data_IF_132529511237
#
_entry.id   IF_132529511237
#
_cell.length_a   1.000
_cell.length_b   1.000
_cell.length_c   1.000
_cell.angle_alpha   90.00
_cell.angle_beta   90.00
_cell.angle_gamma   90.00
#
_symmetry.space_group_name_H-M   'P 1'
#
loop_
_entity.id
_entity.type
_entity.pdbx_description
1 polymer ?
#
# COMPACT_ATOMS: atom_id res chain seq x y z
N UNK A 1 -25.30 -11.54 1.33
CA UNK A 1 -26.69 -11.79 0.92
C UNK A 1 -26.87 -12.41 0.12
N UNK A 2 -27.35 -13.50 0.17
CA UNK A 2 -27.85 -14.59 -0.71
C UNK A 2 -29.06 -13.85 -1.80
N UNK A 3 -29.35 -14.25 -2.32
CA UNK A 3 -29.98 -14.02 -3.09
C UNK A 3 -31.74 -14.62 -3.01
N UNK A 4 -31.62 -15.54 -2.35
CA UNK A 4 -33.04 -15.75 -1.72
C UNK A 4 -33.92 -14.67 -0.58
N UNK A 5 -32.52 -13.87 0.13
CA UNK A 5 -32.77 -12.94 1.14
C UNK A 5 -33.33 -11.79 0.91
N UNK A 6 -32.59 -11.41 -0.45
CA UNK A 6 -32.55 -9.97 -0.80
C UNK A 6 -34.18 -10.24 -1.23
N UNK A 7 -34.52 -11.66 -2.50
CA UNK A 7 -35.92 -11.45 -2.61
C UNK A 7 -36.86 -11.16 -1.46
N UNK A 8 -36.83 -11.91 -0.58
CA UNK A 8 -37.68 -11.59 0.76
C UNK A 8 -37.96 -10.31 1.32
N UNK A 9 -36.38 -9.42 1.21
CA UNK A 9 -36.82 -8.05 1.82
C UNK A 9 -37.21 -7.35 0.88
N UNK A 10 -37.10 -7.40 -0.58
CA UNK A 10 -38.27 -7.12 -1.83
C UNK A 10 -39.22 -6.99 -1.35
N UNK A 11 -39.76 -8.62 -1.21
CA UNK A 11 -41.48 -8.61 -0.83
C UNK A 11 -41.89 -7.62 0.30
N UNK A 12 -41.43 -7.69 1.35
CA UNK A 12 -41.42 -7.53 2.97
C UNK A 12 -41.32 -5.87 2.30
N UNK A 13 -40.51 -5.49 2.05
CA UNK A 13 -40.67 -3.88 1.34
C UNK A 13 -41.73 -3.29 0.69
N UNK A 14 -42.55 -3.90 -0.74
CA UNK A 14 -43.20 -3.19 -0.98
C UNK A 14 -44.71 -3.93 -0.12
N UNK A 15 -44.72 -4.90 0.31
CA UNK A 15 -45.88 -5.68 1.17
C UNK A 15 -46.43 -4.40 2.22
N UNK A 16 -45.50 -3.42 2.36
CA UNK A 16 -45.94 -2.44 3.62
C UNK A 16 -46.65 -1.53 2.73
N UNK A 17 -46.21 -0.59 1.71
CA UNK A 17 -47.40 0.46 0.93
C UNK A 17 -48.52 -0.15 0.64
N UNK A 18 -48.28 -1.52 0.25
CA UNK A 18 -49.70 -2.22 -0.26
C UNK A 18 -50.52 -2.27 0.44
N UNK A 19 -50.47 -3.02 1.87
CA UNK A 19 -51.04 -2.74 3.01
C UNK A 19 -51.60 -1.48 3.64
N UNK A 20 -50.86 -0.44 3.78
CA UNK A 20 -51.05 0.77 4.13
C UNK A 20 -52.09 1.48 3.39
N UNK A 21 -51.94 1.27 2.22
CA UNK A 21 -52.84 1.83 0.91
C UNK A 21 -54.25 0.97 0.59
N UNK A 22 -53.98 -0.53 1.40
CA UNK A 22 -55.44 -1.44 1.06
C UNK A 22 -56.00 -0.78 2.67
N UNK A 23 -55.29 -0.22 3.91
CA UNK A 23 -56.20 0.60 4.47
C UNK A 23 -56.95 1.36 4.90
N UNK A 24 -56.19 2.24 4.38
CA UNK A 24 -56.30 3.38 4.18
C UNK A 24 -57.77 3.08 3.05
N UNK A 25 -57.81 2.93 1.99
CA UNK A 25 -58.81 2.53 1.10
C UNK A 25 -60.05 2.04 1.78
N UNK A 26 -60.07 1.29 2.62
CA UNK A 26 -61.15 0.15 3.09
C UNK A 26 -61.50 1.10 4.35
N UNK A 27 -60.77 2.45 5.36
CA UNK A 27 -61.25 3.18 6.13
C UNK A 27 -61.85 4.31 5.12
N UNK A 28 -61.42 4.57 4.32
CA UNK A 28 -62.23 5.94 3.55
C UNK A 28 -63.34 5.20 2.87
N UNK A 29 -63.74 3.81 2.18
CA UNK A 29 -65.03 3.89 1.73
C UNK A 29 -66.42 3.19 2.98
N UNK A 30 -65.67 3.17 4.55
CA UNK A 30 -66.17 2.56 5.06
C UNK A 30 -66.78 4.38 6.23
N UNK A 31 -65.91 5.42 5.94
CA UNK A 31 -66.62 6.78 5.75
C UNK A 31 -67.19 7.17 4.68
N UNK A 32 -67.11 7.04 3.61
CA UNK A 32 -68.10 7.54 2.69
C UNK A 32 -69.58 7.24 2.53
N UNK A 33 -69.94 6.04 3.55
CA UNK A 33 -71.14 4.86 3.40
C UNK A 33 -70.96 4.16 2.26
N UNK A 34 -69.73 3.92 1.33
CA UNK A 34 -69.73 2.78 0.34
C UNK A 34 -69.92 1.71 1.40
N UNK A 35 -69.87 0.48 0.57
CA UNK A 35 -69.63 -1.13 1.03
C UNK A 35 -68.37 -1.34 1.50
N UNK A 36 -68.02 -0.79 2.50
CA UNK A 36 -66.22 -1.39 2.54
C UNK A 36 -65.89 -3.22 2.50
N UNK A 37 -65.09 -3.18 1.94
CA UNK A 37 -64.62 -4.62 1.76
C UNK A 37 -62.94 -4.56 1.62
N UNK A 38 -62.36 -5.10 2.71
CA UNK A 38 -60.70 -5.64 2.58
C UNK A 38 -60.19 -6.31 1.64
N UNK A 39 -61.07 -6.97 0.82
CA UNK A 39 -60.82 -7.14 -0.34
C UNK A 39 -60.77 -6.78 -1.20
N UNK A 40 -61.94 -5.90 -1.58
CA UNK A 40 -61.92 -5.03 -3.04
C UNK A 40 -61.09 -3.54 -2.45
N UNK A 41 -60.77 -3.67 -1.57
CA UNK A 41 -59.72 -2.49 -1.01
C UNK A 41 -58.26 -3.08 -1.71
N UNK A 42 -57.86 -4.54 -1.16
CA UNK A 42 -56.49 -4.97 -1.31
C UNK A 42 -56.66 -5.18 -2.95
N UNK A 43 -57.51 -5.22 -3.68
CA UNK A 43 -57.40 -5.26 -5.17
C UNK A 43 -57.11 -3.90 -5.58
N UNK A 44 -57.95 -2.86 -5.16
CA UNK A 44 -57.98 -1.53 -5.96
C UNK A 44 -56.63 -0.96 -5.63
N UNK A 45 -56.11 -0.95 -4.51
CA UNK A 45 -54.68 0.22 -3.94
C UNK A 45 -53.42 -0.82 -3.71
N UNK A 46 -53.85 -2.01 -2.80
CA UNK A 46 -52.53 -3.06 -2.50
C UNK A 46 -51.96 -3.52 -3.65
N UNK A 47 -52.43 -4.26 -4.84
CA UNK A 47 -52.31 -4.60 -5.34
C UNK A 47 -51.04 -4.41 -6.54
N UNK A 48 -51.55 -3.28 -7.13
CA UNK A 48 -50.94 -2.51 -8.11
C UNK A 48 -48.98 -2.68 -7.29
N UNK A 49 -49.02 -1.97 -6.02
CA UNK A 49 -47.78 -2.03 -5.04
C UNK A 49 -46.46 -3.16 -5.59
N UNK A 50 -47.14 -4.56 -5.77
CA UNK A 50 -46.43 -5.23 -5.63
C UNK A 50 -45.63 -5.87 -6.91
N UNK A 51 -46.00 -4.93 -8.11
CA UNK A 51 -45.12 -4.98 -9.13
C UNK A 51 -43.77 -4.28 -8.59
N UNK A 52 -43.31 -3.75 -7.91
CA UNK A 52 -42.25 -3.34 -7.75
C UNK A 52 -41.62 -4.32 -7.25
N UNK A 53 -42.12 -5.49 -7.20
CA UNK A 53 -41.23 -6.62 -6.97
C UNK A 53 -39.97 -7.08 -8.04
N UNK A 54 -40.66 -7.13 -8.71
CA UNK A 54 -40.04 -7.65 -10.32
C UNK A 54 -39.10 -6.41 -10.30
N UNK A 55 -39.54 -5.00 -10.70
CA UNK A 55 -39.07 -3.97 -10.67
C UNK A 55 -37.92 -3.26 -10.18
N UNK A 56 -37.91 -3.07 -8.83
CA UNK A 56 -36.93 -3.20 -8.21
C UNK A 56 -35.55 -3.31 -8.11
N UNK A 57 -34.94 -4.73 -9.18
CA UNK A 57 -33.70 -4.94 -8.60
C UNK A 57 -33.47 -4.92 -10.40
N UNK A 58 -34.40 -4.22 -11.50
CA UNK A 58 -33.96 -3.82 -12.60
C UNK A 58 -33.30 -2.27 -12.50
N UNK A 59 -34.12 -1.10 -11.67
CA UNK A 59 -34.18 0.03 -11.11
C UNK A 59 -32.79 -0.15 -10.70
N UNK A 60 -32.56 -0.63 -9.71
CA UNK A 60 -31.23 -0.53 -8.78
C UNK A 60 -29.68 -1.18 -9.64
N UNK A 61 -30.08 -2.01 -10.90
CA UNK A 61 -29.38 -2.47 -11.75
C UNK A 61 -28.74 -1.35 -12.47
N UNK A 62 -29.89 0.02 -13.28
CA UNK A 62 -29.28 1.00 -13.35
C UNK A 62 -28.49 2.14 -12.55
N UNK A 63 -28.66 2.09 -11.26
CA UNK A 63 -27.93 2.70 -10.50
C UNK A 63 -26.63 2.47 -10.61
N UNK A 64 -26.34 1.51 -10.57
CA UNK A 64 -24.70 1.06 -10.69
C UNK A 64 -24.00 2.18 -11.97
N UNK A 65 -24.75 2.34 -12.45
CA UNK A 65 -23.91 3.17 -13.84
C UNK A 65 -23.47 4.31 -13.01
N UNK A 66 -22.27 4.87 -13.36
CA UNK A 66 -21.81 6.47 -12.59
C UNK A 66 -22.45 7.31 -13.38
N UNK A 67 -22.80 7.04 -15.14
CA UNK A 67 -23.58 8.34 -15.47
C UNK A 67 -24.92 8.50 -15.67
N UNK A 68 -25.67 7.15 -14.89
CA UNK A 68 -27.07 7.06 -14.33
C UNK A 68 -27.83 8.70 -14.50
N UNK A 69 -27.29 9.44 -13.53
CA UNK A 69 -28.01 11.04 -13.82
C UNK A 69 -27.45 11.54 -14.82
N UNK A 70 -26.84 11.34 -15.76
CA UNK A 70 -26.47 12.61 -16.90
C UNK A 70 -26.69 11.97 -18.46
N UNK A 71 -27.28 12.66 -19.13
CA UNK A 71 -26.83 12.48 -20.84
C UNK A 71 -28.28 11.99 -21.54
N UNK A 72 -27.83 10.59 -22.13
CA UNK A 72 -28.37 10.17 -22.57
C UNK A 72 -29.29 8.65 -21.37
N UNK A 73 -28.26 8.55 -20.50
CA UNK A 73 -29.10 7.78 -19.87
C UNK A 73 -29.86 8.03 -18.58
N UNK A 74 -29.67 9.61 -18.21
CA UNK A 74 -30.85 10.51 -17.45
C UNK A 74 -31.95 10.36 -18.62
N UNK A 75 -32.52 10.55 -19.76
CA UNK A 75 -33.48 10.62 -20.39
C UNK A 75 -33.75 9.19 -20.34
N UNK A 76 -33.02 8.22 -20.36
CA UNK A 76 -33.52 6.81 -20.43
C UNK A 76 -34.31 6.83 -19.03
N UNK A 77 -34.05 7.04 -17.80
CA UNK A 77 -34.33 6.85 -16.66
C UNK A 77 -35.46 7.72 -16.62
N UNK A 78 -35.56 8.62 -16.94
CA UNK A 78 -37.16 9.38 -17.42
C UNK A 78 -37.64 8.31 -18.47
N UNK A 79 -37.79 8.69 -19.04
CA UNK A 79 -38.51 7.76 -20.20
C UNK A 79 -39.39 6.60 -19.32
N UNK A 80 -38.40 5.95 -18.78
CA UNK A 80 -38.80 4.67 -18.11
C UNK A 80 -39.38 4.51 -16.57
N UNK A 81 -39.25 5.71 -15.77
CA UNK A 81 -39.43 6.14 -14.64
C UNK A 81 -41.38 6.18 -15.03
N UNK A 82 -41.47 7.26 -16.39
CA UNK A 82 -42.72 7.17 -17.17
C UNK A 82 -43.47 5.90 -17.58
N UNK A 83 -42.90 5.15 -18.08
CA UNK A 83 -43.30 3.47 -18.65
C UNK A 83 -43.94 2.82 -17.68
N UNK A 84 -42.98 2.83 -16.30
CA UNK A 84 -43.25 2.03 -15.39
C UNK A 84 -44.65 2.69 -14.56
N UNK A 85 -44.89 4.24 -14.45
CA UNK A 85 -45.68 5.14 -14.08
C UNK A 85 -47.20 5.01 -14.76
N UNK A 86 -47.03 4.93 -16.26
CA UNK A 86 -48.38 4.74 -16.92
C UNK A 86 -48.91 2.87 -16.67
N UNK A 87 -48.15 2.23 -16.68
CA UNK A 87 -47.93 0.54 -16.40
C UNK A 87 -48.87 0.44 -15.19
N UNK A 88 -48.07 0.66 -13.89
CA UNK A 88 -49.27 1.19 -13.07
C UNK A 88 -50.21 1.77 -12.83
N UNK A 89 -50.62 3.12 -13.91
CA UNK A 89 -52.08 3.07 -13.91
C UNK A 89 -52.74 2.47 -14.60
N UNK A 90 -52.53 2.32 -15.48
CA UNK A 90 -53.32 1.40 -16.24
C UNK A 90 -53.41 -0.39 -15.43
N UNK A 91 -52.54 -0.72 -14.68
CA UNK A 91 -52.96 -1.90 -13.96
C UNK A 91 -53.65 -1.72 -12.92
N UNK A 92 -53.37 -0.60 -11.93
CA UNK A 92 -54.45 0.20 -10.85
C UNK A 92 -55.87 0.34 -11.31
N UNK A 93 -55.94 0.91 -12.59
CA UNK A 93 -57.36 1.14 -13.64
C UNK A 93 -58.09 -0.24 -13.94
N UNK A 94 -57.23 -0.97 -13.83
CA UNK A 94 -58.57 -2.71 -14.53
C UNK A 94 -58.14 -3.57 -12.84
N UNK A 95 -57.63 -3.21 -12.17
CA UNK A 95 -58.31 -3.33 -10.87
C UNK A 95 -59.14 -3.02 -10.28
N UNK A 96 -59.26 -1.37 -10.27
CA UNK A 96 -60.25 -0.52 -9.82
C UNK A 96 -61.62 -1.23 -10.50
N UNK A 97 -61.90 -1.82 -12.07
CA UNK A 97 -62.76 -1.97 -12.72
C UNK A 97 -63.11 -2.81 -12.26
N UNK A 98 -62.12 -4.05 -11.85
CA UNK A 98 -62.53 -5.75 -11.59
C UNK A 98 -63.39 -5.76 -10.23
N UNK A 99 -63.40 -4.92 -9.57
CA UNK A 99 -63.82 -4.42 -8.53
C UNK A 99 -65.34 -3.55 -7.96
N UNK A 100 -65.59 -3.02 -9.50
CA UNK A 100 -66.74 -2.49 -9.75
C UNK A 100 -66.19 -1.08 -8.87
N UNK A 101 -65.23 -0.48 -9.01
CA UNK A 101 -65.14 1.10 -8.04
C UNK A 101 -65.96 2.20 -8.68
N UNK A 102 -66.69 2.87 -8.18
CA UNK A 102 -67.03 4.19 -8.56
C UNK A 102 -66.32 4.77 -8.76
N UNK A 103 -66.97 5.41 -10.32
CA UNK A 103 -65.96 6.34 -11.63
C UNK A 103 -65.51 5.44 -12.63
N UNK A 104 -65.08 4.33 -12.13
CA UNK A 104 -63.98 3.29 -13.55
C UNK A 104 -65.25 2.72 -14.34
N UNK A 105 -66.02 2.69 -14.14
CA UNK A 105 -67.34 2.09 -15.20
C UNK A 105 -66.76 2.35 -16.52
N UNK A 106 -66.50 3.72 -16.78
CA UNK A 106 -66.00 3.72 -18.69
C UNK A 106 -64.35 3.65 -18.90
N UNK A 107 -64.30 3.26 -19.69
CA UNK A 107 -62.67 2.42 -19.82
C UNK A 107 -61.65 3.70 -19.78
N UNK A 108 -62.35 4.96 -20.81
CA UNK A 108 -61.36 5.65 -20.99
C UNK A 108 -61.51 6.69 -19.67
N UNK A 109 -62.06 7.30 -18.85
CA UNK A 109 -62.35 7.40 -17.50
C UNK A 109 -61.45 7.22 -16.78
N UNK A 110 -61.34 5.31 -16.43
CA UNK A 110 -60.74 4.74 -15.70
C UNK A 110 -59.39 4.69 -16.44
N UNK A 111 -58.83 5.03 -17.48
CA UNK A 111 -57.27 5.04 -17.21
C UNK A 111 -56.84 6.52 -17.14
N UNK A 112 -57.22 7.10 -17.39
CA UNK A 112 -57.39 8.90 -16.84
C UNK A 112 -57.08 9.07 -15.68
N UNK A 113 -57.93 8.70 -14.67
CA UNK A 113 -58.03 8.57 -13.60
C UNK A 113 -56.36 8.25 -12.99
N UNK A 114 -56.51 6.74 -12.99
CA UNK A 114 -55.44 5.86 -12.74
C UNK A 114 -53.89 6.59 -13.05
N UNK A 115 -53.68 6.97 -14.73
CA UNK A 115 -52.67 7.73 -15.07
C UNK A 115 -52.56 9.06 -13.88
N UNK A 116 -53.68 9.66 -14.01
CA UNK A 116 -53.72 11.20 -13.10
C UNK A 116 -52.92 11.32 -11.77
N UNK A 117 -53.82 10.13 -11.19
CA UNK A 117 -53.75 9.74 -9.73
C UNK A 117 -52.34 9.05 -9.11
N UNK A 118 -51.48 8.19 -10.22
CA UNK A 118 -50.76 7.32 -9.34
C UNK A 118 -49.63 8.19 -10.12
N UNK A 119 -49.50 8.27 -11.43
CA UNK A 119 -47.96 8.67 -12.33
C UNK A 119 -47.17 9.47 -11.31
N UNK A 120 -47.63 10.69 -10.93
CA UNK A 120 -46.66 11.56 -9.87
C UNK A 120 -45.76 10.64 -8.47
N UNK A 121 -46.95 10.06 -8.15
CA UNK A 121 -46.65 9.11 -6.91
C UNK A 121 -45.66 8.19 -7.89
N UNK A 122 -45.66 7.50 -8.96
CA UNK A 122 -44.73 6.52 -9.34
C UNK A 122 -43.55 6.95 -9.64
N UNK A 123 -43.31 8.34 -9.89
CA UNK A 123 -42.30 9.27 -10.51
C UNK A 123 -41.53 9.27 -9.26
N UNK A 124 -41.98 9.57 -8.05
CA UNK A 124 -41.31 9.53 -6.79
C UNK A 124 -40.71 8.30 -6.26
N UNK A 125 -41.24 7.24 -6.36
CA UNK A 125 -40.85 5.78 -6.08
C UNK A 125 -39.95 5.58 -6.82
N UNK A 126 -39.73 5.87 -7.80
CA UNK A 126 -39.02 5.16 -8.96
C UNK A 126 -37.33 6.20 -8.47
N UNK A 127 -37.69 7.07 -8.29
CA UNK A 127 -36.54 8.38 -8.11
C UNK A 127 -35.98 7.76 -6.65
N UNK A 128 -36.92 7.72 -5.81
CA UNK A 128 -36.59 7.18 -4.79
C UNK A 128 -35.85 5.59 -4.57
N UNK A 129 -36.24 4.99 -5.40
CA UNK A 129 -35.17 3.47 -5.56
C UNK A 129 -34.17 3.93 -6.27
N UNK A 130 -34.44 4.54 -7.54
CA UNK A 130 -32.66 4.79 -8.09
C UNK A 130 -32.13 6.02 -7.73
N UNK A 131 -32.29 6.87 -6.18
CA UNK A 131 -31.86 7.90 -5.53
C UNK A 131 -31.05 6.73 -4.43
N UNK A 132 -31.70 6.09 -3.60
CA UNK A 132 -31.32 4.25 -2.71
C UNK A 132 -29.93 4.25 -3.30
N UNK A 133 -30.51 3.17 -4.64
CA UNK A 133 -29.10 2.55 -5.45
C UNK A 133 -28.08 3.24 -5.77
N UNK A 134 -28.45 4.44 -6.14
CA UNK A 134 -27.16 5.82 -6.31
C UNK A 134 -26.15 5.60 -5.32
N UNK A 135 -26.91 5.91 -4.41
CA UNK A 135 -26.20 6.04 -3.01
C UNK A 135 -25.46 4.78 -2.05
N UNK A 136 -26.22 3.73 -1.95
CA UNK A 136 -25.69 2.87 -1.74
C UNK A 136 -24.70 2.05 -2.51
N UNK A 137 -24.71 2.28 -3.91
CA UNK A 137 -23.30 2.02 -4.92
C UNK A 137 -22.17 2.73 -5.08
N UNK A 138 -22.54 4.15 -4.62
CA UNK A 138 -21.13 4.89 -3.93
C UNK A 138 -20.72 4.98 -2.85
N UNK A 139 -21.19 4.97 -1.86
CA UNK A 139 -20.57 4.17 -0.41
C UNK A 139 -19.84 2.93 -0.68
N UNK A 140 -20.59 1.90 -1.54
CA UNK A 140 -19.76 0.45 -1.58
C UNK A 140 -18.35 1.21 -2.53
N UNK A 141 -18.16 1.75 -3.18
CA UNK A 141 -17.03 2.29 -4.15
C UNK A 141 -15.92 3.05 -3.19
N UNK A 142 -16.74 4.07 -2.01
CA UNK A 142 -16.17 4.59 -1.34
C UNK A 142 -14.82 3.62 -0.45
N UNK A 143 -16.17 2.79 0.40
CA UNK A 143 -15.09 2.01 1.49
C UNK A 143 -14.80 0.93 0.11
N UNK A 144 -14.60 0.51 -0.86
CA UNK A 144 -13.73 -0.11 -1.49
C UNK A 144 -12.27 0.54 -1.60
N UNK A 145 -12.36 1.79 -2.05
CA UNK A 145 -11.63 3.15 -2.47
C UNK A 145 -10.43 2.91 -1.30
N UNK A 146 -10.94 3.40 0.20
CA UNK A 146 -10.62 3.47 1.16
C UNK A 146 -9.89 1.91 1.66
N UNK A 147 -10.33 0.74 1.48
CA UNK A 147 -9.35 -0.76 2.06
C UNK A 147 -8.47 -0.91 0.98
N UNK A 148 -8.36 -0.12 -0.21
CA UNK A 148 -7.68 0.00 -1.27
C UNK A 148 -6.55 0.85 -0.53
N UNK A 149 -6.45 1.56 -0.48
CA UNK A 149 -5.53 3.07 -0.30
C UNK A 149 -4.79 2.19 1.35
N UNK A 150 -5.42 1.76 2.37
CA UNK A 150 -4.98 1.03 3.91
C UNK A 150 -4.13 -0.17 3.31
N UNK A 151 -4.64 -1.04 1.97
CA UNK A 151 -3.71 -1.74 1.86
C UNK A 151 -2.30 -1.67 1.24
N UNK A 152 -2.40 -0.35 0.64
CA UNK A 152 -1.06 0.30 -0.32
C UNK A 152 -0.70 0.81 0.75
N UNK A 153 -0.74 1.33 1.50
CA UNK A 153 -0.39 2.26 2.95
C UNK A 153 0.62 1.18 3.75
N UNK A 154 0.15 -0.13 4.20
CA UNK A 154 0.38 -1.20 4.55
C UNK A 154 1.63 -1.94 3.45
N UNK A 155 1.51 -2.24 2.46
CA UNK A 155 2.27 -2.94 1.37
C UNK A 155 3.67 -1.87 1.58
N UNK A 156 3.54 0.00 1.14
CA UNK A 156 4.30 0.37 1.31
C UNK A 156 5.48 0.46 2.57
N UNK A 157 4.62 0.47 3.63
CA UNK A 157 5.65 0.43 5.27
C UNK A 157 6.16 -1.02 5.05
N UNK A 158 5.34 -2.01 4.75
CA UNK A 158 6.33 -3.32 5.22
C UNK A 158 7.43 -3.17 3.88
N UNK A 159 7.26 -2.99 2.63
CA UNK A 159 8.40 -2.84 1.61
C UNK A 159 9.33 -1.91 2.50
N UNK A 160 9.02 -0.59 3.05
CA UNK A 160 10.22 0.14 3.57
C UNK A 160 10.57 -0.32 4.40
N UNK A 161 10.25 -1.36 5.92
CA UNK A 161 10.65 -2.18 6.78
C UNK A 161 11.59 -2.91 6.34
N UNK A 162 11.27 -3.48 4.92
CA UNK A 162 12.20 -4.81 4.16
C UNK A 162 13.44 -4.65 3.71
N UNK A 163 13.03 -2.51 3.38
CA UNK A 163 14.30 -2.11 2.86
C UNK A 163 15.69 -1.52 3.54
N UNK A 164 14.81 -1.26 4.93
CA UNK A 164 15.23 -0.98 6.02
C UNK A 164 16.32 -2.24 6.87
N UNK A 165 15.64 -3.18 7.10
CA UNK A 165 16.18 -4.78 7.32
C UNK A 165 17.28 -5.53 6.22
N UNK A 166 17.26 -4.65 5.19
CA UNK A 166 18.32 -5.40 4.44
C UNK A 166 19.39 -4.38 4.25
N UNK A 167 19.50 -3.15 4.61
CA UNK A 167 20.81 -2.30 5.44
C UNK A 167 21.32 -2.75 6.36
N UNK A 168 20.73 -3.11 7.46
CA UNK A 168 21.06 -3.57 8.38
C UNK A 168 21.38 -4.87 7.94
N UNK A 169 22.66 -5.29 8.26
CA UNK A 169 22.86 -6.59 8.53
C UNK A 169 22.01 -7.14 9.82
N UNK A 170 21.14 -8.60 9.90
CA UNK A 170 20.63 -9.14 11.06
C UNK A 170 22.09 -9.74 11.78
N UNK A 171 22.86 -10.49 11.04
CA UNK A 171 23.63 -11.30 11.41
C UNK A 171 25.07 -10.12 12.42
N UNK A 172 25.25 -8.85 11.56
CA UNK A 172 25.85 -7.94 13.08
C UNK A 172 25.43 -7.78 14.05
N UNK A 173 24.07 -7.66 14.11
CA UNK A 173 23.24 -6.62 15.32
C UNK A 173 23.17 -8.22 15.93
N UNK A 174 22.79 -9.20 15.70
CA UNK A 174 23.08 -10.51 16.57
C UNK A 174 24.26 -10.64 17.32
N UNK A 175 25.48 -10.55 16.42
CA UNK A 175 26.77 -10.70 17.01
C UNK A 175 26.90 -9.72 17.82
N UNK A 176 26.83 -8.46 17.56
CA UNK A 176 26.86 -7.25 18.41
C UNK A 176 26.38 -7.38 20.18
N UNK A 177 25.32 -8.17 20.04
CA UNK A 177 23.95 -8.00 21.24
C UNK A 177 24.80 -9.51 22.22
N UNK A 178 24.93 -10.30 21.23
CA UNK A 178 25.44 -11.25 22.12
C UNK A 178 27.14 -10.90 22.58
N UNK A 179 27.79 -10.06 22.10
CA UNK A 179 28.85 -9.49 22.55
C UNK A 179 28.89 -9.03 23.71
N UNK A 180 27.93 -7.77 23.69
CA UNK A 180 27.25 -7.12 24.79
C UNK A 180 26.76 -7.54 26.10
N UNK A 181 25.82 -9.21 25.64
CA UNK A 181 25.60 -10.28 26.75
C UNK A 181 26.89 -10.82 27.49
N UNK A 182 27.97 -11.13 26.34
CA UNK A 182 29.01 -12.36 27.25
C UNK A 182 29.74 -10.90 28.01
N UNK A 183 29.58 -9.59 27.38
CA UNK A 183 30.89 -8.72 28.55
C UNK A 183 30.10 -8.31 29.89
N UNK A 184 28.59 -7.71 29.96
CA UNK A 184 27.81 -8.15 31.01
C UNK A 184 27.74 -9.46 32.16
N UNK A 185 27.90 -10.30 31.20
CA UNK A 185 28.33 -12.16 32.21
C UNK A 185 29.80 -12.16 32.59
N UNK A 186 30.73 -11.11 31.99
CA UNK A 186 32.05 -11.17 32.60
C UNK A 186 32.37 -10.08 33.74
N UNK A 187 30.85 -9.21 33.71
CA UNK A 187 30.81 -7.80 34.89
C UNK A 187 31.65 -6.94 34.31
N UNK A 188 32.02 -6.83 32.67
CA UNK A 188 32.53 -5.38 32.65
C UNK A 188 31.04 -4.55 32.27
N UNK A 189 30.87 -3.85 33.30
CA UNK A 189 29.99 -2.93 32.81
C UNK A 189 30.16 -1.85 31.90
N UNK A 190 31.41 -1.49 31.81
CA UNK A 190 31.61 -0.34 31.35
C UNK A 190 31.73 -0.78 29.70
N UNK A 191 32.91 -1.67 29.06
CA UNK A 191 32.07 -2.05 27.93
C UNK A 191 31.19 -2.34 27.55
N UNK A 192 30.42 -3.22 28.26
CA UNK A 192 29.01 -3.09 28.10
C UNK A 192 28.15 -2.02 27.44
N UNK A 193 28.30 -1.21 28.34
CA UNK A 193 27.81 0.08 27.96
C UNK A 193 28.17 0.68 26.93
N UNK A 194 29.42 0.72 26.79
CA UNK A 194 30.22 1.63 25.67
C UNK A 194 29.84 0.86 24.07
N UNK A 195 29.40 -0.46 24.45
CA UNK A 195 29.25 -1.12 22.93
C UNK A 195 27.74 -0.69 22.57
N UNK A 196 26.59 -0.76 23.58
CA UNK A 196 25.31 -0.31 23.30
C UNK A 196 24.82 1.08 23.16
N UNK A 197 26.04 1.78 23.46
CA UNK A 197 26.01 3.17 22.56
C UNK A 197 26.29 3.57 21.58
N UNK A 198 28.08 2.95 21.00
CA UNK A 198 27.97 2.88 19.78
C UNK A 198 27.30 2.19 18.69
N UNK A 199 26.41 0.96 19.26
CA UNK A 199 24.98 -0.07 18.31
C UNK A 199 24.10 1.67 18.37
N UNK A 200 23.92 2.53 19.38
CA UNK A 200 22.54 3.34 19.47
C UNK A 200 22.94 4.44 18.26
N UNK A 201 24.03 4.94 18.43
CA UNK A 201 24.71 6.03 17.23
C UNK A 201 24.41 5.32 16.30
N UNK A 202 25.14 4.18 15.94
CA UNK A 202 25.88 3.21 14.41
C UNK A 202 23.51 3.26 14.18
N UNK A 203 23.14 2.86 14.78
CA UNK A 203 21.36 2.59 14.41
C UNK A 203 20.69 3.75 13.71
N UNK A 204 20.97 5.00 14.82
CA UNK A 204 20.60 6.32 14.64
C UNK A 204 21.16 6.88 13.36
N UNK A 205 22.49 6.67 12.59
CA UNK A 205 22.65 7.15 11.76
C UNK A 205 22.17 6.51 10.19
N UNK A 206 22.17 4.65 10.21
CA UNK A 206 21.76 4.27 9.22
C UNK A 206 20.11 4.67 9.12
N UNK A 207 19.44 5.31 9.87
CA UNK A 207 18.22 5.14 10.42
C UNK A 207 17.01 6.90 9.45
N UNK A 208 18.43 7.41 9.33
CA UNK A 208 18.53 8.94 8.80
C UNK A 208 17.43 8.82 7.27
N UNK A 209 16.34 9.10 7.07
CA UNK A 209 15.21 9.17 6.13
C UNK A 209 15.89 10.30 5.19
N UNK A 210 16.31 10.95 5.68
CA UNK A 210 16.80 12.14 4.28
C UNK A 210 17.92 12.27 4.24
N UNK A 211 19.34 11.21 4.11
CA UNK A 211 20.33 10.94 4.22
C UNK A 211 20.54 11.06 2.81
N UNK A 212 21.74 12.27 2.24
CA UNK A 212 21.68 12.60 0.95
C UNK A 212 22.42 11.55 0.37
N UNK A 213 21.92 11.49 -1.47
CA UNK A 213 22.86 10.43 -2.14
C UNK A 213 23.81 10.07 -1.77
N UNK A 214 24.87 10.97 -1.54
CA UNK A 214 26.44 11.42 -1.56
C UNK A 214 26.69 12.09 -0.26
N UNK A 215 27.37 11.89 0.49
CA UNK A 215 28.14 11.91 1.99
C UNK A 215 29.83 12.35 1.50
N UNK A 216 29.93 13.85 2.20
CA UNK A 216 31.54 14.11 2.39
C UNK A 216 32.85 12.88 3.01
N UNK A 217 33.53 12.38 2.32
CA UNK A 217 34.19 11.08 2.85
C UNK A 217 34.44 10.76 4.57
N UNK A 218 34.62 12.17 5.13
CA UNK A 218 35.23 12.06 6.23
C UNK A 218 33.69 11.88 7.29
N UNK A 219 32.35 11.53 6.76
CA UNK A 219 31.35 11.64 7.70
C UNK A 219 31.00 9.60 7.01
N UNK A 220 31.43 9.42 5.75
CA UNK A 220 31.56 7.32 5.75
C UNK A 220 32.14 7.19 6.44
N UNK A 221 33.91 7.56 6.92
CA UNK A 221 35.04 7.68 7.81
C UNK A 221 34.56 7.86 9.35
N UNK A 222 34.03 8.42 9.75
CA UNK A 222 33.39 8.30 11.27
C UNK A 222 32.69 7.26 11.53
N UNK A 223 31.43 6.82 10.77
CA UNK A 223 30.65 6.11 10.55
C UNK A 223 30.93 4.28 10.53
N UNK A 224 32.38 4.27 9.65
CA UNK A 224 33.30 3.35 9.50
C UNK A 224 34.16 2.87 10.79
N UNK A 225 34.74 4.18 11.50
CA UNK A 225 35.15 4.40 13.07
C UNK A 225 34.26 3.57 13.76
N UNK A 226 33.20 4.13 14.06
CA UNK A 226 31.76 3.58 15.12
C UNK A 226 32.12 2.49 15.06
N UNK A 227 31.62 1.39 13.92
CA UNK A 227 31.26 0.07 13.30
C UNK A 227 32.98 -0.60 13.72
N UNK A 228 33.61 -0.23 13.50
CA UNK A 228 35.09 -0.85 13.46
C UNK A 228 35.35 -0.78 15.22
N UNK A 229 34.95 0.28 15.64
CA UNK A 229 34.76 0.01 17.27
C UNK A 229 34.34 -1.21 18.17
N UNK A 230 32.98 -0.88 17.51
CA UNK A 230 31.97 -2.34 17.65
C UNK A 230 32.81 -3.62 17.26
N UNK A 231 33.30 -3.77 16.34
CA UNK A 231 34.21 -5.22 16.01
C UNK A 231 35.18 -5.44 16.37
N UNK A 232 36.00 -4.14 17.30
CA UNK A 232 37.09 -4.39 18.22
C UNK A 232 37.09 -5.15 19.61
N UNK A 233 35.54 -4.58 20.21
CA UNK A 233 35.41 -5.39 21.22
C UNK A 233 34.72 -6.76 20.89
N UNK A 234 34.83 -7.10 19.51
CA UNK A 234 34.17 -8.44 19.49
C UNK A 234 35.56 -9.81 19.13
N UNK A 235 36.24 -8.85 18.80
CA UNK A 235 37.52 -9.59 18.28
C UNK A 235 39.09 -9.05 18.86
N UNK A 236 39.11 -8.28 20.00
CA UNK A 236 39.83 -8.02 20.90
C UNK A 236 41.21 -7.64 20.27
N UNK A 237 42.12 -8.03 20.84
CA UNK A 237 43.51 -7.64 19.90
C UNK A 237 43.84 -8.57 18.52
N UNK A 238 42.93 -9.51 18.52
CA UNK A 238 42.82 -10.23 17.24
C UNK A 238 42.24 -9.39 15.74
N UNK A 239 42.09 -7.70 16.07
CA UNK A 239 41.98 -6.84 14.82
C UNK A 239 43.17 -5.38 15.06
N UNK A 240 43.52 -5.86 14.17
CA UNK A 240 44.65 -4.91 13.80
C UNK A 240 44.07 -3.67 12.98
N UNK A 241 43.85 -2.39 12.77
CA UNK A 241 43.59 -1.60 12.02
C UNK A 241 44.49 -0.44 11.49
N UNK A 242 44.34 0.11 10.11
CA UNK A 242 45.49 0.71 9.70
C UNK A 242 44.84 1.68 9.02
N UNK A 243 44.90 3.40 9.13
CA UNK A 243 44.36 4.71 8.66
C UNK A 243 45.55 5.29 7.72
N UNK A 244 45.38 5.00 6.30
CA UNK A 244 46.23 6.10 5.52
C UNK A 244 45.04 6.80 4.72
N UNK A 245 44.62 7.84 5.33
CA UNK A 245 44.16 9.05 4.59
C UNK A 245 44.29 10.22 4.30
N UNK A 246 44.38 10.40 2.87
CA UNK A 246 45.23 11.70 2.89
C UNK A 246 44.09 13.01 3.06
N UNK A 247 44.43 13.91 3.01
CA UNK A 247 43.82 15.13 3.91
C UNK A 247 43.08 15.84 3.02
N UNK A 248 43.49 15.75 1.73
CA UNK A 248 42.73 16.87 0.11
C UNK A 248 41.17 16.09 0.37
N UNK A 249 41.50 14.54 0.39
CA UNK A 249 40.33 13.69 -0.52
C UNK A 249 38.90 13.38 0.94
N UNK A 250 39.25 14.25 2.09
CA UNK A 250 38.39 14.35 2.98
C UNK A 250 36.75 14.69 3.35
N UNK A 251 36.97 15.41 1.99
CA UNK A 251 35.37 16.46 1.27
C UNK A 251 35.22 16.38 0.38
N UNK A 252 35.93 15.12 -0.21
CA UNK A 252 35.21 14.36 -1.63
C UNK A 252 34.07 13.92 -1.09
N UNK A 253 33.07 14.04 -1.96
CA UNK A 253 31.44 13.62 -2.10
C UNK A 253 31.57 11.87 -2.31
N UNK A 254 30.78 11.23 -1.51
CA UNK A 254 30.88 9.48 -1.91
C UNK A 254 29.48 9.14 -1.37
N UNK A 255 29.40 7.77 -2.35
CA UNK A 255 27.84 7.53 -1.83
C UNK A 255 28.21 6.79 -0.76
N UNK A 256 27.03 7.00 0.21
CA UNK A 256 26.25 6.96 1.91
C UNK A 256 27.07 5.11 1.80
N UNK A 257 27.70 4.82 2.61
CA UNK A 257 27.85 3.59 3.05
C UNK A 257 28.82 2.85 1.86
N UNK A 258 29.46 2.95 1.45
CA UNK A 258 30.33 3.13 -0.11
C UNK A 258 31.32 1.93 0.76
N UNK A 259 32.26 2.38 1.61
CA UNK A 259 33.20 1.40 2.01
C UNK A 259 32.84 0.32 3.54
N UNK A 260 31.41 0.52 3.89
CA UNK A 260 31.21 -0.71 4.82
C UNK A 260 31.37 -2.31 4.31
N UNK A 261 30.49 -1.91 3.17
CA UNK A 261 30.32 -3.63 2.17
C UNK A 261 31.93 -3.87 2.23
N UNK A 262 32.46 -3.28 1.99
CA UNK A 262 34.17 -3.57 1.92
C UNK A 262 34.65 -4.32 3.29
N UNK A 263 34.42 -3.42 3.60
CA UNK A 263 34.81 -3.86 5.20
C UNK A 263 34.51 -5.10 6.12
N UNK A 264 33.35 -4.99 5.56
CA UNK A 264 32.70 -6.54 6.13
C UNK A 264 32.95 -7.32 5.60
N UNK A 265 33.66 -7.60 4.36
CA UNK A 265 33.53 -8.83 3.64
C UNK A 265 35.25 -8.83 3.69
N UNK A 266 35.81 -7.86 4.35
CA UNK A 266 37.39 -8.25 4.78
C UNK A 266 37.32 -8.74 6.22
N UNK A 267 36.55 -8.44 7.05
CA UNK A 267 36.21 -8.67 8.23
C UNK A 267 35.70 -10.24 8.14
N UNK A 268 34.32 -10.46 7.50
CA UNK A 268 33.89 -11.89 7.35
C UNK A 268 34.88 -13.10 6.80
N UNK A 269 35.57 -12.74 5.54
CA UNK A 269 35.88 -13.46 4.80
C UNK A 269 37.61 -13.58 5.11
N UNK A 270 38.07 -12.44 5.17
CA UNK A 270 39.62 -12.63 5.82
C UNK A 270 39.82 -12.44 7.28
N UNK A 271 39.75 -11.51 7.97
CA UNK A 271 39.68 -11.82 9.64
C UNK A 271 39.39 -13.04 10.37
N UNK A 272 37.62 -13.14 10.24
CA UNK A 272 37.05 -14.06 11.12
C UNK A 272 37.56 -15.26 11.12
N UNK A 273 37.97 -15.71 9.54
CA UNK A 273 38.17 -16.89 9.34
C UNK A 273 39.72 -17.39 10.04
N UNK A 274 40.92 -16.44 10.20
CA UNK A 274 41.56 -17.02 11.03
C UNK A 274 41.54 -17.13 12.56
N UNK A 275 42.74 -18.08 13.28
CA UNK A 275 42.86 -18.06 14.49
C UNK A 275 43.92 -17.14 15.12
N UNK A 276 44.97 -16.42 14.28
CA UNK A 276 45.51 -15.61 14.82
C UNK A 276 44.82 -14.08 14.39
N UNK A 277 45.92 -13.12 14.84
CA UNK A 277 45.27 -11.85 14.86
C UNK A 277 45.32 -11.14 13.13
N UNK A 278 44.45 -10.51 12.77
CA UNK A 278 44.42 -10.33 11.28
C UNK A 278 44.62 -8.35 11.26
N UNK A 279 45.32 -7.99 10.07
CA UNK A 279 44.95 -6.59 10.01
C UNK A 279 44.47 -5.86 8.84
N UNK A 280 43.55 -5.20 9.26
CA UNK A 280 42.44 -4.51 8.26
C UNK A 280 43.74 -2.80 7.83
N UNK A 281 43.52 -2.58 6.55
CA UNK A 281 44.62 -1.11 6.20
C UNK A 281 43.16 -0.74 5.12
N UNK A 282 42.93 0.55 5.50
CA UNK A 282 41.82 1.15 5.06
C UNK A 282 42.55 2.95 4.30
N UNK A 283 42.47 2.73 3.16
CA UNK A 283 43.22 3.86 2.57
C UNK A 283 42.50 4.74 1.52
N UNK A 284 42.75 6.02 1.36
CA UNK A 284 41.89 7.06 0.69
C UNK A 284 42.48 7.74 0.18
N UNK A 285 42.78 7.52 -1.19
CA UNK A 285 43.70 8.74 -2.10
C UNK A 285 43.43 9.36 -3.21
N UNK A 286 43.73 10.58 -3.38
CA UNK A 286 43.73 11.19 -4.70
C UNK A 286 44.57 11.13 -5.86
N UNK A 287 43.80 10.33 -6.95
CA UNK A 287 44.58 10.19 -8.34
C UNK A 287 44.10 10.68 -9.64
N UNK A 288 45.19 11.89 -9.81
CA UNK A 288 44.12 12.94 -10.97
C UNK A 288 43.25 13.29 -10.25
N UNK A 289 42.19 13.08 -11.09
CA UNK A 289 40.58 13.69 -11.02
C UNK A 289 39.91 12.39 -10.39
N UNK A 290 40.59 11.61 -9.75
CA UNK A 290 39.69 9.76 -9.47
C UNK A 290 39.87 10.10 -7.60
N UNK A 291 38.70 9.72 -7.04
CA UNK A 291 39.37 9.45 -5.44
C UNK A 291 39.26 7.79 -5.79
N UNK A 292 40.54 7.45 -5.33
CA UNK A 292 40.82 5.80 -4.83
C UNK A 292 40.89 5.65 -3.40
N UNK A 293 39.41 4.58 -2.98
CA UNK A 293 39.16 3.96 -1.67
C UNK A 293 39.65 2.64 -1.86
N UNK A 294 40.38 2.03 -0.92
CA UNK A 294 40.82 0.75 -0.65
C UNK A 294 40.30 0.24 0.83
N UNK A 295 40.56 -1.08 0.76
CA UNK A 295 40.09 -1.99 1.78
C UNK A 295 40.98 -3.07 1.59
N UNK A 296 42.18 -3.20 2.63
CA UNK A 296 43.11 -4.58 1.95
C UNK A 296 43.28 -5.21 3.56
N UNK A 297 42.63 -6.57 3.65
CA UNK A 297 43.20 -7.26 5.10
C UNK A 297 44.13 -8.51 4.23
N UNK A 298 45.07 -9.07 5.26
CA UNK A 298 45.58 -9.74 5.37
C UNK A 298 45.08 -11.28 5.75
N UNK A 299 43.95 -11.44 5.13
CA UNK A 299 43.10 -12.56 4.97
C UNK A 299 43.74 -14.07 4.41
N UNK A 300 43.01 -14.71 4.04
CA UNK A 300 43.56 -16.11 3.53
C UNK A 300 43.81 -16.31 1.78
N UNK A 301 43.18 -15.18 1.68
CA UNK A 301 43.30 -14.68 -0.09
C UNK A 301 42.12 -15.24 -0.85
N UNK A 302 41.85 -14.65 -1.97
CA UNK A 302 41.37 -15.21 -2.67
C UNK A 302 41.28 -16.76 -3.44
N UNK A 303 40.01 -17.79 -3.44
CA UNK A 303 40.58 -19.31 -3.93
C UNK A 303 41.15 -18.48 -5.43
N UNK A 304 42.03 -20.30 -6.03
CA UNK A 304 42.36 -19.30 -7.40
C UNK A 304 41.01 -20.00 -8.40
N UNK A 305 39.94 -20.05 -8.06
CA UNK A 305 38.90 -20.51 -9.00
C UNK A 305 37.65 -19.43 -8.90
N UNK A 306 38.62 -17.71 -8.23
CA UNK A 306 37.44 -16.89 -7.79
C UNK A 306 37.61 -16.03 -9.09
N UNK A 307 36.37 -16.16 -9.50
CA UNK A 307 35.99 -14.58 -10.75
C UNK A 307 35.50 -13.93 -10.11
N UNK A 308 35.95 -12.66 -10.47
CA UNK A 308 35.45 -11.25 -10.17
C UNK A 308 33.89 -10.90 -10.03
N UNK A 309 33.43 -11.27 -11.35
CA UNK A 309 31.99 -11.48 -11.69
C UNK A 309 31.16 -12.43 -11.04
N UNK A 310 31.57 -13.38 -10.63
CA UNK A 310 31.04 -14.46 -9.85
C UNK A 310 30.49 -14.85 -8.27
N UNK A 311 31.75 -14.57 -8.02
CA UNK A 311 31.75 -14.86 -6.45
C UNK A 311 31.62 -13.32 -5.71
N UNK A 312 31.14 -12.02 -5.84
CA UNK A 312 31.07 -11.40 -5.60
C UNK A 312 29.72 -11.21 -4.12
N UNK A 313 30.00 -11.29 -3.28
CA UNK A 313 28.51 -11.70 -2.34
C UNK A 313 27.85 -10.24 -2.63
N UNK A 314 26.31 -10.69 -1.94
CA UNK A 314 25.17 -9.39 -2.13
C UNK A 314 25.87 -8.05 -2.27
N UNK A 315 26.07 -7.87 -0.65
CA UNK A 315 26.94 -6.42 -0.59
C UNK A 315 27.71 -6.10 -1.80
N UNK A 316 29.28 -6.31 -2.13
CA UNK A 316 29.94 -5.94 -2.78
C UNK A 316 29.47 -5.80 -4.71
N UNK A 317 28.66 -6.34 -5.08
CA UNK A 317 27.43 -6.68 -6.45
C UNK A 317 26.49 -5.24 -6.23
N UNK A 318 25.93 -5.30 -5.09
CA UNK A 318 25.24 -3.66 -4.72
C UNK A 318 26.27 -2.52 -5.01
N UNK A 319 27.02 -2.89 -4.64
CA UNK A 319 28.31 -1.29 -4.31
C UNK A 319 28.35 -1.51 -5.87
N UNK A 320 28.86 -2.21 -6.46
CA UNK A 320 29.05 -2.02 -7.77
C UNK A 320 28.39 -1.49 -8.86
N UNK A 321 26.88 -2.29 -8.84
CA UNK A 321 25.66 -1.40 -10.06
C UNK A 321 25.43 -0.38 -9.07
N UNK A 322 25.83 0.14 -7.98
CA UNK A 322 25.15 1.53 -7.39
C UNK A 322 26.26 2.57 -8.19
N UNK A 323 27.65 1.93 -7.77
CA UNK A 323 28.87 2.89 -8.02
C UNK A 323 28.63 3.06 -9.84
N UNK A 324 27.89 2.15 -10.87
CA UNK A 324 27.66 2.37 -12.03
C UNK A 324 26.45 3.04 -12.84
N UNK A 325 25.13 2.71 -11.82
CA UNK A 325 24.33 4.06 -11.96
C UNK A 325 24.84 5.53 -11.52
N UNK A 326 25.41 5.87 -10.75
CA UNK A 326 25.81 6.79 -10.32
C UNK A 326 26.95 7.58 -11.24
N UNK A 327 27.95 7.19 -11.53
CA UNK A 327 29.06 7.46 -12.69
C UNK A 327 29.33 6.98 -13.36
N UNK A 328 28.61 5.87 -14.11
CA UNK A 328 29.04 5.27 -15.51
C UNK A 328 29.75 4.88 -15.32
N UNK A 329 30.56 4.72 -16.38
CA UNK A 329 32.31 3.80 -16.82
C UNK A 329 33.06 4.45 -15.66
N UNK A 330 33.02 5.43 -15.02
CA UNK A 330 34.25 6.11 -14.32
C UNK A 330 33.92 5.95 -12.72
N UNK A 331 32.67 4.56 -12.60
CA UNK A 331 32.47 4.61 -10.75
C UNK A 331 33.02 2.97 -11.13
N UNK A 332 33.76 2.16 -10.91
CA UNK A 332 34.22 1.17 -10.41
C UNK A 332 34.76 0.32 -8.97
N UNK A 333 34.63 -1.39 -8.98
CA UNK A 333 34.86 -1.85 -7.65
C UNK A 333 35.48 -3.18 -7.94
N UNK A 334 37.12 -3.02 -7.59
CA UNK A 334 38.03 -4.31 -8.06
C UNK A 334 37.97 -5.16 -7.08
N UNK A 335 38.06 -6.09 -6.87
CA UNK A 335 39.31 -7.15 -6.07
C UNK A 335 40.50 -7.79 -6.21
N UNK A 336 41.07 -7.53 -6.10
CA UNK A 336 43.01 -8.06 -6.42
C UNK A 336 42.95 -8.90 -4.84
N UNK A 337 43.78 -9.77 -5.32
CA UNK A 337 44.55 -10.78 -4.58
C UNK A 337 46.30 -10.82 -4.51
N UNK A 338 47.01 -10.46 -3.66
CA UNK A 338 48.35 -10.69 -3.71
C UNK A 338 48.81 -11.40 -2.94
N UNK A 339 49.62 -12.51 -2.74
CA UNK A 339 50.41 -13.41 -1.54
C UNK A 339 48.49 -13.32 -0.59
N UNK A 340 48.94 -13.12 0.05
CA UNK A 340 47.94 -13.75 1.73
C UNK A 340 46.87 -12.68 1.69
N UNK A 341 46.80 -11.19 0.82
CA UNK A 341 46.49 -9.95 0.84
C UNK A 341 45.34 -9.86 -0.08
N UNK A 342 43.80 -9.31 0.33
CA UNK A 342 42.77 -9.31 -0.21
C UNK A 342 42.59 -7.62 -0.53
N UNK A 343 42.53 -7.06 -1.46
CA UNK A 343 42.53 -5.64 -1.79
C UNK A 343 40.93 -5.47 -2.44
N UNK A 344 40.25 -4.61 -1.75
CA UNK A 344 38.63 -3.90 -2.20
C UNK A 344 39.33 -2.93 -2.52
N UNK A 345 38.98 -2.47 -4.30
CA UNK A 345 39.29 -1.20 -4.42
C UNK A 345 38.34 -0.56 -5.32
N UNK A 346 37.46 0.87 -4.71
CA UNK A 346 36.57 1.85 -5.84
C UNK A 346 37.56 2.70 -6.00
N UNK A 347 37.01 3.14 -7.77
CA UNK A 347 37.57 4.07 -8.24
C UNK A 347 36.02 4.84 -8.39
N UNK A 348 36.40 6.45 -8.22
CA UNK A 348 35.05 7.20 -8.36
C UNK A 348 35.22 8.83 -9.04
N UNK A 349 34.52 9.73 -9.47
CA UNK A 349 35.49 10.95 -9.87
C UNK A 349 35.21 11.96 -8.32
N UNK A 350 36.71 12.48 -8.28
CA UNK A 350 36.59 13.23 -7.46
C UNK A 350 35.76 14.28 -7.22
N UNK A 351 34.89 14.36 -6.49
CA UNK A 351 34.29 16.01 -6.84
C UNK A 351 33.65 16.64 -4.94
N UNK A 352 33.42 17.56 -4.76
CA UNK A 352 33.53 18.34 -3.64
C UNK A 352 31.94 18.68 -3.78
N UNK A 353 31.11 18.93 -4.55
CA UNK A 353 30.15 19.64 -5.03
C UNK A 353 28.97 18.80 -5.15
N UNK A 354 27.79 18.56 -5.22
CA UNK A 354 26.74 17.13 -5.70
C UNK A 354 26.59 17.49 -6.69
N UNK A 355 26.63 16.72 -7.85
CA UNK A 355 26.58 16.77 -9.13
C UNK A 355 25.00 17.36 -8.93
N UNK A 356 24.41 18.37 -9.32
CA UNK A 356 22.89 18.60 -9.67
C UNK A 356 22.57 17.76 -11.02
N UNK A 357 21.94 16.59 -11.01
CA UNK A 357 20.99 15.83 -11.79
C UNK A 357 20.02 16.27 -12.29
#
# INVERSE_FOLDING_TARGET
>A
MTRARFGWLLVALWCVPALLMTLQAYYYDKASDHVASLVRAAVREGLPWLLWIPVTPWVLARARDPGALRGRALAGNIALAVAIGLAFGLASSQCSRAVHAPGYDDLGAAIEMGVIDWLPYQLLVYGGVLATGIAVDAARRRRAAELGRAQLETQLAYAQLSALRAQLQPHFLFNTLNAAVALARAGDAAATARVLVLLGELLRQLLRSDAPQEVPLREELALLETYLEIQRVRLGDRLQIGWDIADDVRDALVPQLVLQPLVENALQHGIARRSRAGRLDITAARRGDQLRLTVCDDGPGLAPSFSADAATGVGLRNTRERLQRLYGARGDLGLATAGERTTAAIELPMHTEAAHA
#
